data_IF_882423486824
#
_entry.id   IF_882423486824
#
_cell.length_a   1.000
_cell.length_b   1.000
_cell.length_c   1.000
_cell.angle_alpha   90.00
_cell.angle_beta   90.00
_cell.angle_gamma   90.00
#
_symmetry.space_group_name_H-M   'P 1'
#
loop_
_entity.id
_entity.type
_entity.pdbx_description
1 polymer ?
#
# COMPACT_ATOMS: atom_id res chain seq x y z
N UNK A 1 -10.97 5.01 -32.14
CA UNK A 1 -10.14 6.22 -32.63
C UNK A 1 -8.92 6.38 -32.02
N UNK A 2 -7.99 6.65 -32.81
CA UNK A 2 -6.26 6.35 -32.72
C UNK A 2 -6.31 7.95 -32.22
N UNK A 3 -5.69 8.37 -30.91
CA UNK A 3 -4.75 9.08 -30.49
C UNK A 3 -3.73 9.81 -31.29
N UNK A 4 -3.28 9.13 -32.33
CA UNK A 4 -2.29 10.06 -33.18
C UNK A 4 -2.77 10.90 -34.37
N UNK A 5 -4.43 11.30 -34.24
CA UNK A 5 -4.80 11.93 -35.50
C UNK A 5 -5.21 13.20 -34.78
N UNK A 6 -4.86 13.88 -33.34
CA UNK A 6 -5.73 14.74 -32.88
C UNK A 6 -4.06 15.76 -33.03
N UNK A 7 -3.03 15.36 -33.50
CA UNK A 7 -1.87 16.43 -32.96
C UNK A 7 -1.78 16.63 -34.98
N UNK A 8 -2.78 16.64 -36.02
CA UNK A 8 -2.48 16.43 -37.43
C UNK A 8 -3.24 17.75 -37.66
N UNK A 9 -4.49 18.44 -36.86
CA UNK A 9 -5.11 19.07 -37.17
C UNK A 9 -5.02 20.72 -36.86
N UNK A 10 -3.89 21.30 -36.33
CA UNK A 10 -3.35 22.40 -35.84
C UNK A 10 -2.52 23.03 -36.55
N UNK A 11 -2.17 22.38 -37.79
CA UNK A 11 -1.29 22.87 -38.20
C UNK A 11 -1.29 23.76 -39.62
N UNK A 12 -2.68 24.03 -39.59
CA UNK A 12 -3.27 24.85 -41.22
C UNK A 12 -4.41 26.03 -40.74
N UNK A 13 -3.84 27.27 -39.94
CA UNK A 13 -4.49 28.29 -39.82
C UNK A 13 -3.88 29.27 -39.41
N UNK A 14 -3.90 30.83 -40.55
CA UNK A 14 -3.54 32.01 -40.44
C UNK A 14 -1.64 32.65 -40.19
N UNK A 15 -1.79 32.98 -41.75
CA UNK A 15 -0.95 33.73 -42.16
C UNK A 15 -1.67 35.08 -42.04
N UNK A 16 -2.00 35.81 -41.05
CA UNK A 16 -2.50 37.22 -40.73
C UNK A 16 -0.95 38.22 -40.93
N UNK A 17 -0.15 38.62 -41.76
CA UNK A 17 0.50 40.03 -41.06
C UNK A 17 -0.23 41.07 -40.46
N UNK A 18 0.03 41.49 -39.59
CA UNK A 18 -0.25 42.63 -38.77
C UNK A 18 0.92 43.08 -37.95
N UNK A 19 1.54 43.81 -38.33
CA UNK A 19 2.49 45.24 -37.35
C UNK A 19 1.90 44.63 -36.44
N UNK A 20 2.91 44.54 -35.23
CA UNK A 20 2.87 44.45 -33.87
C UNK A 20 3.95 44.91 -33.51
N UNK A 21 4.14 45.82 -32.70
CA UNK A 21 5.41 46.17 -31.83
C UNK A 21 5.97 45.16 -31.21
N UNK A 22 7.15 44.74 -31.27
CA UNK A 22 8.43 43.71 -30.51
C UNK A 22 7.89 44.16 -29.10
N UNK A 23 6.98 43.07 -28.18
CA UNK A 23 7.32 42.67 -26.81
C UNK A 23 8.55 42.01 -26.70
N UNK A 24 9.30 42.73 -26.07
CA UNK A 24 10.44 42.46 -25.60
C UNK A 24 9.83 40.82 -24.74
N UNK A 25 9.26 39.47 -25.03
CA UNK A 25 9.51 38.35 -24.32
C UNK A 25 10.07 38.72 -23.05
N UNK A 26 9.81 38.71 -21.83
CA UNK A 26 10.07 38.97 -20.52
C UNK A 26 10.81 37.39 -20.16
N UNK A 27 11.75 36.61 -19.91
CA UNK A 27 12.83 35.71 -20.02
C UNK A 27 11.03 34.71 -19.10
N UNK A 28 11.35 33.68 -19.25
CA UNK A 28 10.21 32.60 -18.70
C UNK A 28 11.35 32.17 -17.50
N UNK A 29 11.25 32.87 -16.32
CA UNK A 29 11.52 32.56 -15.41
C UNK A 29 11.23 30.88 -14.65
N UNK A 30 11.64 29.91 -15.59
CA UNK A 30 11.94 28.67 -15.23
C UNK A 30 11.39 28.52 -13.32
N UNK A 31 10.31 29.02 -12.69
CA UNK A 31 10.19 28.70 -11.38
C UNK A 31 10.38 27.45 -10.97
N UNK A 32 11.70 26.93 -10.75
CA UNK A 32 11.96 25.49 -10.02
C UNK A 32 10.49 25.32 -9.05
N UNK A 33 9.96 24.65 -9.53
CA UNK A 33 9.11 23.94 -8.53
C UNK A 33 9.81 23.47 -7.06
N UNK A 34 10.51 24.21 -6.54
CA UNK A 34 10.98 23.65 -5.27
C UNK A 34 10.14 22.54 -4.37
N UNK A 35 11.28 20.99 -4.71
CA UNK A 35 10.57 20.16 -4.72
C UNK A 35 9.86 20.52 -2.69
N UNK A 36 8.48 19.99 -2.50
CA UNK A 36 8.05 20.02 -1.08
C UNK A 36 9.11 18.93 -0.12
N UNK A 37 9.53 19.88 0.90
CA UNK A 37 10.69 19.12 2.12
C UNK A 37 10.13 17.68 2.40
N UNK A 38 10.96 16.83 2.59
CA UNK A 38 10.11 15.27 2.89
C UNK A 38 10.78 14.79 4.10
N UNK A 39 10.61 14.14 4.71
CA UNK A 39 11.03 13.10 6.15
C UNK A 39 12.23 12.34 5.74
N UNK A 40 12.32 12.42 4.40
CA UNK A 40 13.18 10.65 4.04
C UNK A 40 14.38 10.93 4.88
N UNK A 41 15.28 12.26 4.36
CA UNK A 41 16.63 11.89 4.96
C UNK A 41 16.86 11.90 7.14
N UNK A 42 15.74 12.76 7.65
CA UNK A 42 15.19 12.17 8.68
C UNK A 42 14.69 10.71 9.17
N UNK A 43 13.77 9.26 8.06
CA UNK A 43 13.63 8.07 8.27
C UNK A 43 14.70 7.36 8.19
N UNK A 44 15.54 8.00 7.12
CA UNK A 44 16.83 7.41 6.90
C UNK A 44 17.66 7.43 7.88
N UNK A 45 17.87 7.99 8.68
CA UNK A 45 18.78 8.37 9.96
C UNK A 45 18.95 6.95 11.35
N UNK A 46 17.06 6.39 11.35
CA UNK A 46 16.96 5.98 12.17
C UNK A 46 17.50 4.94 12.12
N UNK A 47 18.57 4.29 12.83
CA UNK A 47 19.03 2.88 12.89
C UNK A 47 18.02 1.49 12.67
N UNK A 48 18.44 0.66 12.19
CA UNK A 48 17.89 -0.35 12.42
C UNK A 48 17.82 -1.40 13.28
N UNK A 49 16.55 -1.74 13.61
CA UNK A 49 16.36 -2.43 15.09
C UNK A 49 16.10 -4.02 14.97
N UNK A 50 16.12 -4.96 15.15
CA UNK A 50 15.99 -6.37 14.96
C UNK A 50 14.09 -7.01 14.49
N UNK A 51 13.35 -5.51 14.71
CA UNK A 51 11.93 -5.36 14.15
C UNK A 51 12.12 -4.39 13.08
N UNK A 52 13.13 -4.03 12.36
CA UNK A 52 13.04 -2.95 10.92
C UNK A 52 13.06 -4.45 9.94
N UNK A 53 12.98 -4.35 8.79
CA UNK A 53 12.75 -4.67 7.77
C UNK A 53 13.93 -5.56 6.98
N UNK A 54 14.16 -6.18 6.87
CA UNK A 54 12.73 -7.23 6.25
C UNK A 54 12.48 -8.22 7.12
N UNK A 55 12.66 -7.91 8.60
CA UNK A 55 12.13 -8.99 9.55
C UNK A 55 12.71 -10.00 9.60
N UNK A 56 11.95 -10.90 10.69
CA UNK A 56 12.30 -12.23 10.89
C UNK A 56 12.62 -13.21 10.31
N UNK A 57 11.28 -13.51 8.95
CA UNK A 57 11.18 -13.94 8.27
C UNK A 57 11.36 -13.84 6.47
N UNK A 58 12.71 -12.92 6.43
CA UNK A 58 12.80 -13.22 5.10
C UNK A 58 12.79 -13.97 3.98
N UNK A 59 12.38 -13.60 2.62
CA UNK A 59 12.31 -14.26 1.46
C UNK A 59 10.89 -15.40 1.77
N UNK A 60 10.55 -15.42 3.41
CA UNK A 60 9.17 -16.84 2.94
C UNK A 60 7.98 -15.88 2.83
N UNK A 61 7.18 -16.67 2.41
CA UNK A 61 5.73 -16.29 2.06
C UNK A 61 4.89 -17.68 2.21
N UNK A 62 4.01 -17.39 2.95
CA UNK A 62 2.43 -18.57 3.32
C UNK A 62 1.64 -17.87 2.55
N UNK A 63 1.22 -19.19 1.70
CA UNK A 63 -0.27 -18.77 0.21
C UNK A 63 -1.52 -20.06 1.73
N UNK A 64 -2.12 -19.66 2.05
CA UNK A 64 -3.51 -20.22 2.44
C UNK A 64 -4.27 -19.95 1.80
N UNK A 65 -5.22 -20.96 1.69
CA UNK A 65 -6.69 -21.40 0.57
C UNK A 65 -7.63 -21.87 1.68
N UNK A 66 -9.04 -21.48 1.52
CA UNK A 66 -10.12 -21.72 2.08
C UNK A 66 -11.68 -22.11 0.91
N UNK A 67 -11.79 -23.04 1.12
CA UNK A 67 -12.98 -22.97 -0.06
C UNK A 67 -14.57 -22.24 0.56
N UNK A 68 -14.37 -21.94 1.73
CA UNK A 68 -15.77 -21.58 1.99
C UNK A 68 -14.93 -19.74 2.53
N UNK A 69 -13.48 -19.21 2.29
CA UNK A 69 -13.67 -18.09 2.14
C UNK A 69 -14.99 -16.87 1.60
N UNK A 70 -15.21 -17.15 0.83
CA UNK A 70 -16.52 -16.25 0.45
C UNK A 70 -17.80 -16.98 0.40
N UNK A 71 -18.85 -16.14 1.05
CA UNK A 71 -19.91 -17.52 1.32
C UNK A 71 -21.13 -15.94 1.32
N UNK A 72 -21.90 -16.14 0.01
CA UNK A 72 -22.92 -15.75 -0.39
C UNK A 72 -22.84 -13.82 -0.86
N UNK A 73 -21.32 -14.42 -1.08
CA UNK A 73 -20.72 -12.98 -1.86
C UNK A 73 -19.86 -12.01 -1.14
N UNK A 74 -20.14 -12.20 0.29
CA UNK A 74 -19.49 -12.02 1.42
C UNK A 74 -18.04 -13.02 1.94
N UNK A 75 -16.91 -11.88 2.58
CA UNK A 75 -16.03 -12.49 3.22
C UNK A 75 -16.30 -13.21 4.65
N UNK A 76 -16.08 -14.91 4.63
CA UNK A 76 -15.84 -15.41 5.96
C UNK A 76 -14.82 -14.99 7.31
N UNK A 77 -15.84 -14.81 8.29
CA UNK A 77 -14.66 -14.63 9.43
C UNK A 77 -13.87 -15.71 9.82
N UNK A 78 -15.04 -16.67 10.14
CA UNK A 78 -14.13 -17.61 10.28
C UNK A 78 -12.96 -18.36 9.32
N UNK A 79 -13.45 -18.47 8.43
CA UNK A 79 -12.36 -18.84 7.20
C UNK A 79 -11.26 -17.63 7.18
N UNK A 80 -11.34 -16.55 7.41
CA UNK A 80 -10.05 -15.14 7.51
C UNK A 80 -9.37 -16.40 8.81
N UNK A 81 -9.87 -16.32 9.70
CA UNK A 81 -9.41 -16.70 11.01
C UNK A 81 -8.65 -17.81 11.14
N UNK A 82 -8.88 -18.99 10.33
CA UNK A 82 -8.32 -20.27 10.24
C UNK A 82 -7.47 -20.01 9.16
N UNK A 83 -7.44 -19.28 8.29
CA UNK A 83 -6.68 -19.14 7.20
C UNK A 83 -5.34 -18.49 7.80
N UNK A 84 -5.81 -17.21 8.63
CA UNK A 84 -4.78 -16.95 9.80
C UNK A 84 -3.87 -17.62 10.15
N UNK A 85 -4.63 -18.37 11.32
CA UNK A 85 -4.18 -19.26 12.08
C UNK A 85 -3.15 -20.54 11.21
N UNK A 86 -3.59 -20.63 10.54
CA UNK A 86 -2.57 -21.95 9.57
C UNK A 86 -1.54 -20.88 8.90
N UNK A 87 -1.47 -19.50 8.65
CA UNK A 87 -0.47 -18.93 8.50
C UNK A 87 0.41 -18.55 9.16
N UNK A 88 0.21 -18.32 10.02
CA UNK A 88 1.02 -18.19 11.42
C UNK A 88 2.02 -19.06 11.95
N UNK A 89 1.18 -20.06 12.10
CA UNK A 89 1.67 -21.68 12.57
C UNK A 89 3.19 -22.01 11.08
N UNK A 90 2.13 -22.08 10.31
CA UNK A 90 3.37 -22.07 9.35
C UNK A 90 4.47 -21.36 9.24
N UNK A 91 4.34 -20.32 8.84
CA UNK A 91 5.46 -18.64 9.02
C UNK A 91 6.10 -19.13 10.53
N UNK A 92 5.90 -19.18 11.37
CA UNK A 92 6.99 -19.43 12.65
C UNK A 92 7.16 -20.39 12.80
N UNK A 93 6.81 -21.56 12.39
CA UNK A 93 7.27 -23.17 12.72
C UNK A 93 6.70 -23.49 14.13
N UNK A 94 5.88 -22.45 14.84
CA UNK A 94 5.39 -22.60 16.70
C UNK A 94 4.11 -23.39 16.52
N UNK A 95 3.96 -24.29 17.32
CA UNK A 95 2.88 -25.48 17.82
C UNK A 95 1.68 -24.86 18.18
N UNK A 96 1.53 -23.61 18.38
CA UNK A 96 0.38 -22.80 18.60
C UNK A 96 0.39 -21.44 18.67
N UNK A 97 -0.94 -20.97 18.63
CA UNK A 97 -1.42 -19.94 17.59
C UNK A 97 -0.61 -18.47 18.98
N UNK A 98 -0.62 -18.62 20.12
CA UNK A 98 -0.22 -18.03 20.89
C UNK A 98 1.37 -17.87 20.86
N UNK A 99 2.19 -19.00 20.68
CA UNK A 99 3.60 -18.69 20.68
C UNK A 99 3.80 -17.95 19.44
N UNK A 100 2.88 -18.10 18.47
CA UNK A 100 3.59 -17.71 17.22
C UNK A 100 3.57 -16.25 16.74
N UNK A 101 1.91 -15.66 17.49
CA UNK A 101 2.17 -14.64 17.75
C UNK A 101 2.94 -13.53 18.56
N UNK A 102 3.71 -14.24 19.86
CA UNK A 102 4.49 -13.95 20.65
C UNK A 102 6.18 -13.73 20.28
N UNK A 103 6.19 -14.50 18.86
CA UNK A 103 7.53 -14.10 17.72
C UNK A 103 7.42 -12.69 17.15
N UNK A 104 6.34 -12.39 17.30
CA UNK A 104 6.30 -10.80 15.89
C UNK A 104 6.27 -9.74 17.41
N UNK A 105 5.43 -9.76 18.21
CA UNK A 105 4.99 -8.83 19.25
C UNK A 105 4.60 -9.09 20.75
N UNK A 106 5.27 -8.25 20.97
CA UNK A 106 5.17 -8.70 22.88
C UNK A 106 3.97 -8.42 23.47
N UNK A 107 3.74 -8.98 24.76
CA UNK A 107 2.27 -8.95 25.46
C UNK A 107 2.17 -7.02 26.00
N UNK A 108 2.96 -6.52 25.96
CA UNK A 108 3.04 -5.11 26.44
C UNK A 108 3.06 -3.73 25.13
N UNK A 109 2.98 -4.68 23.62
CA UNK A 109 3.27 -3.45 22.41
C UNK A 109 1.85 -2.95 22.39
N UNK A 110 1.80 -2.06 21.75
CA UNK A 110 0.75 -1.08 21.71
C UNK A 110 0.59 -1.50 19.68
N UNK A 111 -0.50 -2.30 19.62
CA UNK A 111 -0.25 -2.64 17.74
C UNK A 111 -1.31 -1.71 17.10
N UNK A 112 -0.73 -1.21 15.94
CA UNK A 112 -1.28 -0.46 15.35
C UNK A 112 -1.10 -1.36 14.13
N UNK A 113 -2.89 -1.52 13.39
CA UNK A 113 -3.14 -1.97 11.84
C UNK A 113 -3.71 -1.06 10.85
N UNK A 114 -2.53 -0.81 10.42
CA UNK A 114 -2.67 -0.19 8.62
C UNK A 114 -3.73 -0.80 7.84
N UNK A 115 -4.59 -0.58 7.46
CA UNK A 115 -5.77 -1.18 6.60
C UNK A 115 -5.24 -0.05 4.69
N UNK A 116 -6.31 -1.22 4.28
CA UNK A 116 -5.86 -0.09 2.64
C UNK A 116 -7.23 -0.29 2.52
N UNK A 117 -7.95 1.27 2.45
CA UNK A 117 -9.52 1.56 2.06
C UNK A 117 -9.33 1.93 0.43
N UNK A 118 -8.57 2.04 -0.33
CA UNK A 118 -8.39 2.34 -2.10
C UNK A 118 -9.28 0.96 -2.41
N UNK A 119 -9.93 1.82 -3.41
CA UNK A 119 -10.76 0.94 -4.70
C UNK A 119 -11.90 0.27 -3.59
N UNK A 120 -12.64 0.43 -2.72
CA UNK A 120 -13.93 -0.04 -1.93
C UNK A 120 -13.57 -1.32 -1.85
N UNK A 121 -15.02 -2.17 -1.70
CA UNK A 121 -15.01 -3.58 -1.38
C UNK A 121 -14.08 -4.76 -1.81
N UNK A 122 -14.23 -4.37 -3.52
CA UNK A 122 -13.23 -5.13 -3.81
C UNK A 122 -11.78 -5.11 -3.90
N UNK A 123 -11.13 -4.23 -3.72
CA UNK A 123 -9.51 -4.21 -3.58
C UNK A 123 -9.07 -3.57 -1.70
N UNK A 124 -10.03 -3.10 -0.94
CA UNK A 124 -9.88 -2.64 0.41
C UNK A 124 -9.54 -3.82 1.39
N UNK A 125 -8.91 -3.76 2.03
CA UNK A 125 -8.81 -5.17 2.78
C UNK A 125 -9.80 -5.35 3.74
N UNK A 126 -10.23 -6.46 3.49
CA UNK A 126 -11.35 -7.10 4.26
C UNK A 126 -11.67 -6.86 5.80
N UNK A 127 -12.77 -6.83 6.41
CA UNK A 127 -12.99 -6.42 7.32
C UNK A 127 -13.00 -7.77 8.26
N UNK A 128 -13.30 -8.79 7.37
CA UNK A 128 -13.36 -10.45 8.04
C UNK A 128 -11.56 -10.57 8.61
N UNK A 129 -10.37 -10.28 7.82
CA UNK A 129 -9.20 -10.17 7.99
C UNK A 129 -8.86 -9.29 9.48
N UNK A 130 -9.40 -8.27 9.40
CA UNK A 130 -8.89 -7.40 10.13
C UNK A 130 -9.17 -7.79 11.43
N UNK A 131 -10.19 -7.87 11.71
CA UNK A 131 -11.22 -8.30 12.97
C UNK A 131 -10.09 -10.12 13.31
N UNK A 132 -10.27 -11.15 12.23
CA UNK A 132 -9.51 -12.09 12.86
C UNK A 132 -7.99 -11.55 13.35
N UNK A 133 -7.46 -10.50 12.90
CA UNK A 133 -5.96 -10.44 13.45
C UNK A 133 -6.33 -9.67 15.03
N UNK A 134 -7.42 -8.98 15.00
CA UNK A 134 -7.55 -8.47 16.43
C UNK A 134 -8.04 -9.53 17.27
N UNK A 135 -9.15 -10.37 17.05
CA UNK A 135 -9.54 -11.62 18.05
C UNK A 135 -7.96 -12.53 18.21
N UNK A 136 -7.28 -12.78 17.07
CA UNK A 136 -5.89 -13.74 17.46
C UNK A 136 -5.35 -12.77 18.38
N UNK A 137 -5.11 -11.39 18.11
CA UNK A 137 -4.18 -10.85 19.10
C UNK A 137 -4.57 -10.65 20.85
N UNK A 138 -5.80 -10.42 20.31
CA UNK A 138 -6.75 -10.36 21.89
C UNK A 138 -6.78 -12.22 22.96
N UNK A 139 -6.68 -12.73 21.90
CA UNK A 139 -6.24 -14.15 22.49
C UNK A 139 -4.86 -14.57 22.92
N UNK A 140 -4.13 -13.53 22.45
CA UNK A 140 -2.55 -13.75 23.12
C UNK A 140 -2.17 -13.53 23.96
#
# INVERSE_FOLDING_TARGET
MQRRNFFRSIALGSMSAALSPIVKAAPLQDTVKQKPATNIDEATAIPRTSHSMPGKYPGKVIKTNHPACIVDGQPSETAAYEMLKTSMLNLTGKANLRDAWLELVGPQDIIGLKVNPIAGKLLSTSHAVTRSIVKQLEET
#
